data_IF_687052005593
#
_entry.id   IF_687052005593
#
_cell.length_a   1.000
_cell.length_b   1.000
_cell.length_c   1.000
_cell.angle_alpha   90.00
_cell.angle_beta   90.00
_cell.angle_gamma   90.00
#
_symmetry.space_group_name_H-M   'P 1'
#
loop_
_entity.id
_entity.type
_entity.pdbx_description
1 polymer ?
#
# COMPACT_ATOMS: atom_id res chain seq x y z
N UNK A 1 -1.42 -1.94 -26.27
CA UNK A 1 -0.25 -2.25 -25.12
C UNK A 1 -1.07 -2.24 -23.62
N UNK A 2 -0.76 -2.93 -22.62
CA UNK A 2 -1.09 -2.55 -21.23
C UNK A 2 -0.20 -2.19 -20.44
N UNK A 3 -0.30 -0.64 -20.42
CA UNK A 3 0.78 -0.18 -19.26
C UNK A 3 0.22 -0.22 -17.93
N UNK A 4 -0.86 -0.62 -17.65
CA UNK A 4 -1.65 -0.48 -16.31
C UNK A 4 -1.54 -1.96 -15.60
N UNK A 5 -0.78 -2.85 -16.08
CA UNK A 5 -0.84 -4.24 -15.66
C UNK A 5 0.71 -4.76 -15.92
N UNK A 6 1.26 -4.97 -14.37
CA UNK A 6 2.61 -5.51 -14.07
C UNK A 6 2.49 -6.76 -13.22
N UNK A 7 2.25 -8.08 -13.99
CA UNK A 7 2.35 -8.82 -13.54
C UNK A 7 1.26 -9.68 -13.15
N UNK A 8 -0.04 -8.97 -14.00
CA UNK A 8 -1.52 -9.09 -13.50
C UNK A 8 -1.93 -7.99 -12.42
N UNK A 9 -0.87 -7.39 -11.55
CA UNK A 9 -1.51 -6.49 -10.58
C UNK A 9 -1.11 -4.91 -11.01
N UNK A 10 -1.84 -4.42 -10.19
CA UNK A 10 -2.05 -2.77 -10.34
C UNK A 10 -1.04 -2.27 -9.71
N UNK A 11 -0.26 -2.72 -8.11
CA UNK A 11 0.95 -2.41 -7.70
C UNK A 11 1.48 -3.25 -7.49
N UNK A 12 2.98 -3.30 -6.38
CA UNK A 12 3.32 -3.84 -6.07
C UNK A 12 3.60 -3.87 -4.80
N UNK A 13 3.15 -2.74 -3.87
CA UNK A 13 3.32 -2.41 -2.55
C UNK A 13 2.15 -2.88 -1.58
N UNK A 14 1.12 -3.42 -2.22
CA UNK A 14 0.42 -4.16 -1.29
C UNK A 14 0.45 -4.90 0.00
N UNK A 15 1.20 -6.08 -0.24
CA UNK A 15 1.79 -6.77 0.37
C UNK A 15 2.31 -6.35 1.72
N UNK A 16 3.32 -5.35 1.26
CA UNK A 16 3.67 -4.65 2.48
C UNK A 16 3.35 -3.64 3.05
N UNK A 17 2.17 -2.71 2.44
CA UNK A 17 1.11 -1.85 3.25
C UNK A 17 0.55 -2.85 3.84
N UNK A 18 -0.36 -4.00 3.85
CA UNK A 18 -0.97 -5.21 4.74
C UNK A 18 0.02 -5.40 5.70
N UNK A 19 1.27 -5.63 5.43
CA UNK A 19 2.12 -6.13 6.32
C UNK A 19 2.52 -5.22 7.88
N UNK A 20 2.56 -4.05 7.26
CA UNK A 20 3.28 -2.69 8.04
C UNK A 20 1.89 -2.25 8.94
N UNK A 21 0.61 -1.74 8.02
CA UNK A 21 -0.60 -2.12 9.11
C UNK A 21 -0.98 -2.96 9.96
N UNK A 22 -1.38 -4.34 9.44
CA UNK A 22 -0.93 -5.35 10.75
C UNK A 22 -0.10 -5.13 11.93
N UNK A 23 1.09 -4.69 11.49
CA UNK A 23 2.44 -4.94 12.70
C UNK A 23 1.82 -3.56 13.69
N UNK A 24 1.42 -2.72 13.17
CA UNK A 24 0.80 -1.83 13.77
C UNK A 24 -0.68 -2.17 14.62
N UNK A 25 -1.58 -3.28 14.52
CA UNK A 25 -2.39 -3.10 14.74
C UNK A 25 -3.66 -2.47 14.30
N UNK A 26 -3.82 -1.83 13.35
CA UNK A 26 -4.47 -1.03 12.72
C UNK A 26 -5.49 -1.64 11.82
N UNK A 27 -6.54 -1.05 11.88
CA UNK A 27 -7.67 -1.45 10.74
C UNK A 27 -7.44 -0.83 9.37
N UNK A 28 -7.79 -1.56 8.49
CA UNK A 28 -8.23 -0.63 7.37
C UNK A 28 -8.64 0.97 7.52
N UNK A 29 -9.70 0.98 8.31
CA UNK A 29 -10.51 2.23 8.19
C UNK A 29 -9.74 3.04 9.24
N UNK A 30 -8.93 2.26 9.98
CA UNK A 30 -7.85 3.86 11.35
C UNK A 30 -6.40 3.66 10.16
N UNK A 31 -6.33 2.86 9.13
CA UNK A 31 -5.20 3.66 8.65
C UNK A 31 -5.81 4.85 7.80
N UNK A 32 -7.02 4.47 7.09
CA UNK A 32 -7.63 5.84 6.04
C UNK A 32 -7.83 6.73 6.80
N UNK A 33 -8.24 6.60 8.09
CA UNK A 33 -8.13 7.65 9.22
C UNK A 33 -7.14 8.77 9.44
N UNK A 34 -5.92 8.21 9.42
CA UNK A 34 -4.62 8.24 9.32
C UNK A 34 -3.83 9.50 8.26
N UNK A 35 -4.11 8.40 6.92
CA UNK A 35 -4.17 8.88 5.45
C UNK A 35 -4.72 10.33 5.46
N UNK A 36 -5.65 10.38 5.92
CA UNK A 36 -6.59 11.59 5.79
C UNK A 36 -6.37 12.82 6.60
N UNK A 37 -5.50 12.39 8.11
CA UNK A 37 -5.38 13.75 9.16
C UNK A 37 -4.23 14.01 8.67
N UNK A 38 -3.52 13.32 7.53
CA UNK A 38 -2.14 13.76 6.85
C UNK A 38 -1.63 14.62 5.57
N UNK A 39 -3.63 14.57 5.03
CA UNK A 39 -3.46 15.34 3.93
C UNK A 39 -4.33 14.32 2.54
N UNK A 40 -3.99 13.44 2.58
CA UNK A 40 -4.11 12.51 1.29
C UNK A 40 -5.89 11.49 2.05
N UNK A 41 -6.62 11.86 1.44
CA UNK A 41 -8.31 11.38 1.27
C UNK A 41 -7.87 9.68 0.37
N UNK A 42 -8.20 9.20 1.05
CA UNK A 42 -8.49 7.63 0.62
C UNK A 42 -9.31 6.48 1.75
N UNK A 43 -9.83 5.68 0.96
CA UNK A 43 -11.56 5.23 1.54
C UNK A 43 -10.62 4.36 1.80
N UNK A 44 -11.67 3.47 3.25
CA UNK A 44 -11.47 2.01 3.27
C UNK A 44 -11.46 0.91 2.49
N UNK A 45 -12.31 1.15 1.52
CA UNK A 45 -12.45 0.19 -0.12
C UNK A 45 -10.91 0.24 -0.67
N UNK A 46 -10.89 1.65 -0.48
CA UNK A 46 -9.64 1.94 -1.70
C UNK A 46 -8.60 1.08 -1.16
N UNK A 47 -8.24 1.27 0.18
CA UNK A 47 -7.12 0.58 0.94
C UNK A 47 -7.53 -0.94 0.84
N UNK A 48 -8.58 -1.61 1.27
CA UNK A 48 -8.66 -2.98 0.69
C UNK A 48 -8.37 -3.53 -1.00
N UNK A 49 -8.41 -2.63 -1.80
CA UNK A 49 -8.25 -3.34 -3.00
C UNK A 49 -6.83 -2.98 -3.15
N UNK A 50 -6.32 -1.81 -2.48
CA UNK A 50 -4.76 -1.81 -2.81
C UNK A 50 -4.09 -2.97 -2.03
N UNK A 51 -4.61 -3.66 -0.81
CA UNK A 51 -3.89 -4.70 -0.52
C UNK A 51 -3.82 -5.61 -1.06
N UNK A 52 -5.39 -6.17 -1.58
CA UNK A 52 -4.93 -6.92 -2.81
C UNK A 52 -4.59 -6.90 -3.94
N UNK A 53 -3.93 -5.71 -4.12
CA UNK A 53 -3.04 -5.77 -5.84
C UNK A 53 -4.45 -5.12 -6.80
N UNK A 54 -5.28 -4.39 -6.58
CA UNK A 54 -6.65 -4.26 -7.47
C UNK A 54 -6.35 -3.00 -7.98
N UNK A 55 -5.54 -2.07 -6.82
CA UNK A 55 -5.67 -1.08 -6.77
C UNK A 55 -4.59 -0.24 -7.37
N UNK A 56 -4.60 0.78 -8.45
CA UNK A 56 -3.01 1.42 -8.19
C UNK A 56 -2.53 2.50 -7.16
N UNK A 57 -1.50 2.50 -6.59
CA UNK A 57 -1.02 3.43 -5.95
C UNK A 57 -0.19 4.11 -6.34
N UNK A 58 -1.01 5.92 -6.25
CA UNK A 58 -0.26 7.27 -6.65
C UNK A 58 1.29 7.56 -6.21
N UNK A 59 2.39 7.92 -6.56
CA UNK A 59 3.67 8.48 -5.95
C UNK A 59 3.34 8.91 -4.56
N UNK A 60 2.32 10.00 -4.23
CA UNK A 60 1.90 10.49 -3.08
C UNK A 60 1.36 10.06 -1.93
N UNK A 61 0.15 8.68 -2.79
CA UNK A 61 -0.35 8.18 -1.34
C UNK A 61 0.73 7.16 -0.93
N UNK A 62 1.55 6.52 -1.56
CA UNK A 62 2.94 5.44 -1.42
C UNK A 62 3.83 6.15 -0.70
N UNK A 63 4.14 7.40 -0.93
CA UNK A 63 5.08 8.66 0.02
C UNK A 63 4.51 8.43 1.29
N UNK A 64 2.74 8.41 1.45
CA UNK A 64 2.07 8.81 2.62
C UNK A 64 1.78 7.74 3.50
N UNK A 65 1.71 6.40 2.90
CA UNK A 65 1.57 5.27 3.43
C UNK A 65 3.35 4.91 3.61
N UNK A 66 4.41 5.46 3.73
CA UNK A 66 5.55 5.24 4.38
C UNK A 66 5.65 5.57 5.51
N UNK A 67 5.33 7.54 5.40
CA UNK A 67 5.44 7.78 6.53
C UNK A 67 4.59 7.99 7.54
N UNK A 68 3.05 7.09 7.42
CA UNK A 68 2.36 6.84 8.16
C UNK A 68 2.57 5.75 8.52
N UNK A 69 3.29 5.05 7.81
CA UNK A 69 3.47 3.50 8.60
C UNK A 69 5.21 3.15 9.15
N UNK A 70 5.39 4.37 9.16
CA UNK A 70 6.77 4.39 9.70
C UNK A 70 8.00 3.43 8.79
N UNK A 71 7.78 2.82 7.99
CA UNK A 71 8.68 2.82 6.80
C UNK A 71 9.06 3.31 5.66
N UNK A 72 10.47 2.83 4.57
CA UNK A 72 10.50 3.62 3.91
C UNK A 72 9.62 3.08 2.58
N UNK A 73 9.61 4.28 1.92
CA UNK A 73 9.24 3.73 0.08
C UNK A 73 9.80 2.63 -0.67
N UNK A 74 11.37 2.42 -0.35
CA UNK A 74 12.09 1.48 -0.57
C UNK A 74 11.23 -0.03 -0.43
N UNK A 75 11.25 0.37 0.96
CA UNK A 75 11.04 -1.39 1.61
C UNK A 75 9.37 -1.65 1.07
N UNK A 76 8.31 -0.30 0.61
CA UNK A 76 6.88 -0.82 0.84
C UNK A 76 7.36 -1.53 -0.82
N UNK A 77 8.06 -1.12 -1.98
CA UNK A 77 8.18 -1.76 -3.42
C UNK A 77 9.17 -2.70 -3.51
N UNK A 78 9.53 -3.49 -2.19
CA UNK A 78 10.34 -4.12 -2.05
C UNK A 78 9.68 -5.62 -1.95
N UNK A 79 10.66 -6.55 -3.00
CA UNK A 79 9.67 -8.57 -2.85
C UNK A 79 9.13 -8.89 -1.81
N UNK A 80 7.73 -9.13 -1.33
CA UNK A 80 7.80 -9.56 -0.55
C UNK A 80 8.09 -11.14 -0.14
N UNK A 81 8.34 -11.85 -1.36
CA UNK A 81 8.94 -13.32 -1.64
C UNK A 81 10.22 -13.01 -2.33
N UNK A 82 11.08 -13.87 -1.75
CA UNK A 82 12.43 -14.37 -1.86
C UNK A 82 12.09 -15.35 -3.00
N UNK A 83 12.59 -14.96 -4.15
CA UNK A 83 12.92 -15.25 -5.48
C UNK A 83 13.23 -17.16 -5.39
N UNK A 84 13.11 -17.76 -6.06
CA UNK A 84 13.91 -19.11 -5.94
C UNK A 84 13.32 -19.87 -4.85
N UNK A 85 12.46 -19.13 -3.82
CA UNK A 85 12.01 -20.82 -2.64
C UNK A 85 11.12 -21.34 -3.42
#
# INVERSE_FOLDING_TARGET
MKIYDFGGQKNISGDRIHQARTAMRLSQSELAARMQVNGVTIEREAISKIETRDRFVTDYELMMFAKVLGVSMDWLVAPTKIEGE
#
